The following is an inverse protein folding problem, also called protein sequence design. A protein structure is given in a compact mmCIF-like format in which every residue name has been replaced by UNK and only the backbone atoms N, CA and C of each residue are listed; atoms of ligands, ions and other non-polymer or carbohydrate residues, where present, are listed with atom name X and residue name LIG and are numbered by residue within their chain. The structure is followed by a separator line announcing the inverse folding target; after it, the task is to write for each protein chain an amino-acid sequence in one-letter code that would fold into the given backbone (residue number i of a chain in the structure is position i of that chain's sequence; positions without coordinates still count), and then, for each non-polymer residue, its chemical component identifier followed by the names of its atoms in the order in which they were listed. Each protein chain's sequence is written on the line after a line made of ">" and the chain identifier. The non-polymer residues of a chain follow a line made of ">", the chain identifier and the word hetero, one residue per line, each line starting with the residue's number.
data_IF_007276307810
#
_entry.id   IF_007276307810
#
_cell.length_a   1.000
_cell.length_b   1.000
_cell.length_c   1.000
_cell.angle_alpha   90.00
_cell.angle_beta   90.00
_cell.angle_gamma   90.00
#
_symmetry.space_group_name_H-M   'P 1'
#
loop_
_entity.id
_entity.type
_entity.pdbx_description
1 polymer ?
#
# COMPACT_ATOMS: atom_id res chain seq x y z
N UNK A 1 0.19 -12.73 -8.06
CA UNK A 1 -1.10 -12.70 -7.37
C UNK A 1 -1.82 -14.05 -7.02
N UNK A 2 -2.44 -14.60 -8.32
CA UNK A 2 -2.85 -15.63 -8.17
C UNK A 2 -2.37 -16.68 -7.17
N UNK A 3 -1.22 -17.01 -7.25
CA UNK A 3 -0.64 -17.83 -6.07
C UNK A 3 -0.79 -17.83 -4.77
N UNK A 4 -1.33 -16.65 -4.40
CA UNK A 4 -1.85 -16.44 -3.47
C UNK A 4 -3.62 -16.40 -2.87
N UNK A 5 -3.91 -16.48 -3.94
CA UNK A 5 -5.53 -16.43 -3.84
C UNK A 5 -5.77 -17.63 -3.26
N UNK A 6 -5.34 -19.18 -3.02
CA UNK A 6 -5.92 -19.86 -1.79
C UNK A 6 -5.49 -19.72 -0.20
N UNK A 7 -4.79 -19.12 -0.15
CA UNK A 7 -4.43 -18.88 0.84
C UNK A 7 -5.54 -17.11 1.74
N UNK A 8 -6.15 -17.53 0.98
CA UNK A 8 -7.09 -15.47 1.20
C UNK A 8 -7.80 -16.19 2.67
N UNK A 9 -8.51 -17.14 3.08
CA UNK A 9 -9.49 -17.53 3.87
C UNK A 9 -8.58 -17.91 5.23
N UNK A 10 -7.37 -18.01 4.85
CA UNK A 10 -6.60 -18.78 5.96
C UNK A 10 -5.52 -17.51 7.20
N UNK A 11 -5.82 -16.84 6.64
CA UNK A 11 -5.08 -15.30 6.92
C UNK A 11 -6.26 -14.42 7.52
N UNK A 12 -5.96 -13.15 8.44
CA UNK A 12 -6.68 -12.07 7.80
C UNK A 12 -6.40 -11.39 7.02
N UNK A 13 -7.75 -10.12 7.16
CA UNK A 13 -7.04 -9.21 6.45
C UNK A 13 -5.92 -8.50 5.77
N UNK A 14 -5.37 -8.37 7.26
CA UNK A 14 -4.25 -7.61 7.24
C UNK A 14 -3.01 -8.50 6.94
N UNK A 15 -2.40 -9.59 7.45
CA UNK A 15 -1.71 -10.21 7.31
C UNK A 15 -1.72 -10.90 5.94
N UNK A 16 -2.52 -11.36 5.18
CA UNK A 16 -2.44 -11.38 3.96
C UNK A 16 -1.73 -10.43 2.63
N UNK A 17 -2.50 -8.99 2.86
CA UNK A 17 -2.19 -8.22 2.48
C UNK A 17 -0.24 -7.65 2.70
N UNK A 18 -0.11 -7.81 3.94
CA UNK A 18 1.20 -7.82 4.30
C UNK A 18 2.28 -8.73 3.15
N UNK A 19 1.68 -10.43 3.33
CA UNK A 19 1.89 -11.46 2.80
C UNK A 19 2.29 -11.15 1.40
N UNK A 20 1.15 -10.79 0.30
CA UNK A 20 1.23 -10.28 -0.67
C UNK A 20 1.69 -9.41 -0.84
N UNK A 21 2.86 -7.99 -0.47
CA UNK A 21 3.70 -7.08 -0.21
C UNK A 21 4.62 -7.44 -0.36
N UNK A 22 5.27 -8.31 0.75
CA UNK A 22 6.08 -9.07 0.97
C UNK A 22 7.18 -9.82 -0.01
N UNK A 23 5.70 -10.10 -0.59
CA UNK A 23 6.69 -11.43 -1.88
C UNK A 23 6.67 -10.33 -3.32
N UNK A 24 6.63 -9.30 -3.45
CA UNK A 24 6.95 -8.03 -4.19
C UNK A 24 7.10 -8.55 -5.66
N UNK A 25 6.30 -8.77 -5.75
CA UNK A 25 5.60 -8.60 -7.51
C UNK A 25 5.50 -7.31 -7.62
N UNK A 26 6.00 -6.84 -9.46
CA UNK A 26 6.29 -5.69 -9.75
C UNK A 26 5.54 -4.11 -9.33
N UNK A 27 4.32 -4.70 -9.33
CA UNK A 27 3.00 -3.51 -9.60
C UNK A 27 2.58 -3.75 -8.61
N UNK A 28 3.04 -4.78 -7.39
CA UNK A 28 2.50 -4.83 -5.89
C UNK A 28 2.88 -4.11 -4.83
N UNK A 29 2.23 -3.41 -4.60
CA UNK A 29 3.11 -1.78 -3.68
C UNK A 29 1.79 -1.80 -2.67
N UNK A 30 2.30 -1.94 -0.90
CA UNK A 30 1.14 -1.30 -0.33
C UNK A 30 0.78 0.02 -0.86
N UNK A 31 -0.58 0.30 -0.50
CA UNK A 31 -0.84 1.71 -0.74
C UNK A 31 -0.54 2.59 0.12
N UNK A 32 -0.14 2.32 1.39
CA UNK A 32 0.40 3.05 2.49
C UNK A 32 1.96 3.44 1.54
N UNK A 33 2.82 2.65 1.20
CA UNK A 33 4.34 2.87 0.38
C UNK A 33 4.00 3.64 -1.00
N UNK A 34 2.94 3.34 -1.50
CA UNK A 34 2.22 4.23 -3.04
C UNK A 34 2.06 5.92 -2.15
N UNK A 35 1.35 5.82 -0.96
CA UNK A 35 1.20 7.05 -0.75
C UNK A 35 2.33 7.99 -0.18
N UNK A 36 3.40 7.55 0.30
CA UNK A 36 4.92 7.58 0.77
C UNK A 36 5.34 8.48 -0.57
N UNK A 37 5.26 7.68 -2.03
CA UNK A 37 6.03 7.71 -2.99
C UNK A 37 5.33 9.09 -3.54
N UNK A 38 3.90 9.01 -3.60
CA UNK A 38 2.98 9.97 -4.22
C UNK A 38 2.24 10.28 -3.26
N UNK A 39 2.39 11.39 -2.01
CA UNK A 39 1.20 11.79 -1.45
C UNK A 39 0.25 12.31 -2.33
N UNK A 40 -1.00 11.94 -1.63
CA UNK A 40 -1.93 12.42 -2.15
C UNK A 40 -2.74 13.36 -1.98
N UNK A 41 -2.12 14.50 -1.00
CA UNK A 41 -2.26 16.01 -1.01
C UNK A 41 -0.88 16.34 -0.91
N UNK A 42 -0.69 17.71 -1.54
CA UNK A 42 0.82 18.72 -1.10
C UNK A 42 0.72 19.15 -0.30
N UNK A 43 1.18 19.42 0.79
CA UNK A 43 1.28 20.52 2.18
C UNK A 43 1.73 21.85 1.03
N UNK A 44 1.24 22.54 1.05
CA UNK A 44 1.63 23.97 0.62
C UNK A 44 1.49 24.80 1.91
N UNK A 45 2.91 24.80 2.21
CA UNK A 45 3.78 25.72 3.55
C UNK A 45 3.15 27.26 3.19
N UNK A 46 3.37 27.80 2.37
CA UNK A 46 3.49 29.40 1.47
C UNK A 46 2.07 30.33 1.88
N UNK A 47 0.69 29.39 2.18
CA UNK A 47 -0.83 29.78 1.73
C UNK A 47 -1.41 30.56 2.97
N UNK A 48 -0.85 30.64 3.99
CA UNK A 48 -0.95 31.59 5.49
C UNK A 48 0.07 32.86 5.05
N UNK A 49 -0.18 33.99 4.03
CA UNK A 49 0.04 35.22 4.08
C UNK A 49 -1.28 35.95 5.12
N UNK A 50 -0.99 36.01 6.04
CA UNK A 50 -1.45 37.00 7.38
C UNK A 50 -2.37 38.60 6.73
#
# INVERSE_FOLDING_TARGET
>A
MEEMIPWRESMSSSAFRDQIVALGAPDVTSLWHQQQKNPPFVLLHDSYEF
#
